data_IF_435110812051
#
_entry.id   IF_435110812051
#
_cell.length_a   1.000
_cell.length_b   1.000
_cell.length_c   1.000
_cell.angle_alpha   90.00
_cell.angle_beta   90.00
_cell.angle_gamma   90.00
#
_symmetry.space_group_name_H-M   'P 1'
#
loop_
_entity.id
_entity.type
_entity.pdbx_description
1 polymer ?
#
# COMPACT_ATOMS: atom_id res chain seq x y z
N UNK A 1 -15.99 13.88 -5.13
CA UNK A 1 -14.69 13.12 -6.15
C UNK A 1 -15.28 12.20 -6.97
N UNK A 2 -16.05 12.34 -7.79
CA UNK A 2 -15.83 11.20 -9.31
C UNK A 2 -14.79 10.30 -8.86
N UNK A 3 -14.97 9.51 -10.10
CA UNK A 3 -13.75 8.44 -10.39
C UNK A 3 -13.47 8.85 -11.54
N UNK A 4 -12.05 9.17 -11.52
CA UNK A 4 -11.06 9.88 -12.40
C UNK A 4 -10.49 11.13 -12.31
N UNK A 5 -11.82 12.26 -11.68
CA UNK A 5 -11.08 13.49 -10.62
C UNK A 5 -9.62 13.18 -10.53
N UNK A 6 -9.02 14.77 -10.50
CA UNK A 6 -8.14 14.73 -9.43
C UNK A 6 -8.59 15.23 -8.23
N UNK A 7 -7.45 14.74 -7.08
CA UNK A 7 -7.49 14.90 -5.70
C UNK A 7 -8.12 16.32 -5.70
N UNK A 8 -8.60 16.81 -4.68
CA UNK A 8 -9.14 18.27 -4.03
C UNK A 8 -8.12 18.66 -3.69
N UNK A 9 -7.33 18.31 -2.95
CA UNK A 9 -6.09 18.97 -2.62
C UNK A 9 -4.86 19.03 -3.56
N UNK A 10 -5.31 18.65 -4.64
CA UNK A 10 -3.95 18.96 -6.15
C UNK A 10 -4.28 19.81 -6.66
N UNK A 11 -3.18 21.22 -6.56
CA UNK A 11 -3.23 22.86 -7.19
C UNK A 11 -2.65 22.50 -8.27
N UNK A 12 -2.66 22.36 -9.24
CA UNK A 12 -0.95 22.19 -10.51
C UNK A 12 -0.51 23.33 -10.57
N UNK A 13 -1.30 24.53 -9.94
CA UNK A 13 0.08 25.84 -9.57
C UNK A 13 1.29 25.32 -8.88
N UNK A 14 0.93 24.92 -8.02
CA UNK A 14 1.83 24.52 -6.85
C UNK A 14 2.78 23.11 -6.72
N UNK A 15 1.65 22.28 -7.35
CA UNK A 15 2.28 20.84 -7.22
C UNK A 15 3.45 20.39 -8.79
N UNK A 16 2.78 21.91 -9.98
CA UNK A 16 3.53 20.82 -11.10
C UNK A 16 2.70 19.54 -11.67
N UNK A 17 3.09 19.14 -12.58
CA UNK A 17 2.68 18.05 -13.31
C UNK A 17 1.96 16.84 -12.04
N UNK A 18 0.73 16.60 -12.29
CA UNK A 18 0.67 15.38 -11.57
C UNK A 18 0.90 14.24 -11.74
N UNK A 19 1.51 13.80 -10.20
CA UNK A 19 1.71 12.45 -9.74
C UNK A 19 1.33 11.60 -8.89
N UNK A 20 0.56 10.95 -9.22
CA UNK A 20 -0.36 9.78 -8.99
C UNK A 20 0.74 9.14 -7.93
N UNK A 21 1.73 9.05 -7.40
CA UNK A 21 2.06 8.50 -6.75
C UNK A 21 2.19 9.47 -5.22
N UNK A 22 2.26 10.64 -5.71
CA UNK A 22 1.97 11.57 -4.41
C UNK A 22 0.99 11.79 -3.53
N UNK A 23 1.32 11.96 -2.30
CA UNK A 23 0.09 12.21 -1.52
C UNK A 23 -0.59 13.97 -1.39
N UNK A 24 -1.07 14.81 -1.95
CA UNK A 24 -1.11 16.01 -1.79
C UNK A 24 -2.69 16.55 -0.78
N UNK A 25 -2.50 15.75 0.31
CA UNK A 25 -3.19 16.44 1.63
C UNK A 25 -2.46 16.73 2.43
N UNK A 26 -2.82 16.81 3.67
CA UNK A 26 -2.04 17.39 4.89
C UNK A 26 -1.79 16.11 5.34
N UNK A 27 0.14 15.78 5.21
CA UNK A 27 0.55 14.67 6.01
C UNK A 27 0.23 15.02 7.41
N UNK A 28 0.14 13.74 8.07
CA UNK A 28 0.02 13.39 9.19
C UNK A 28 1.98 13.24 10.07
N UNK A 29 2.07 13.30 10.94
CA UNK A 29 3.66 12.31 11.52
C UNK A 29 3.47 10.97 11.11
N UNK A 30 4.20 10.61 10.50
CA UNK A 30 5.50 9.77 9.92
C UNK A 30 5.01 8.84 10.79
N UNK A 31 4.67 7.40 10.40
CA UNK A 31 4.60 6.05 11.38
C UNK A 31 6.16 5.69 12.23
N UNK A 32 7.20 6.09 11.77
CA UNK A 32 8.83 6.51 12.36
C UNK A 32 8.98 7.44 13.31
N UNK A 33 7.93 8.42 13.23
CA UNK A 33 8.30 9.31 14.58
C UNK A 33 6.74 9.49 15.53
N UNK A 34 6.08 8.43 15.81
CA UNK A 34 5.04 8.28 16.22
C UNK A 34 5.43 7.79 17.56
N UNK A 35 5.47 8.17 18.79
CA UNK A 35 5.22 7.51 20.55
C UNK A 35 4.14 6.35 20.26
N UNK A 36 5.39 5.23 20.96
CA UNK A 36 4.10 4.16 21.53
C UNK A 36 2.75 4.09 22.31
N UNK A 37 2.80 5.19 23.06
CA UNK A 37 1.51 5.48 23.51
C UNK A 37 0.60 7.02 22.95
N UNK A 38 0.81 7.11 22.00
CA UNK A 38 0.02 7.95 20.77
C UNK A 38 -0.22 6.78 19.67
N UNK A 39 -0.09 5.80 19.62
CA UNK A 39 -0.38 4.98 18.83
C UNK A 39 -1.33 4.54 18.66
N UNK A 40 -2.66 4.88 19.44
CA UNK A 40 -3.94 4.94 19.22
C UNK A 40 -4.32 5.54 18.90
N UNK A 41 -4.23 6.76 19.20
CA UNK A 41 -4.69 8.20 18.47
C UNK A 41 -4.59 8.75 17.34
N UNK A 42 -3.27 8.33 17.16
CA UNK A 42 -2.62 8.67 15.64
C UNK A 42 -3.11 7.95 14.61
N UNK A 43 -3.79 6.28 15.04
CA UNK A 43 -4.61 5.70 14.15
C UNK A 43 -5.91 5.86 14.08
N UNK A 44 -6.70 6.41 15.26
CA UNK A 44 -7.61 7.07 15.17
C UNK A 44 -8.05 8.46 14.47
N UNK A 45 -7.39 9.12 13.89
CA UNK A 45 -7.23 10.38 13.18
C UNK A 45 -6.97 9.91 11.92
N UNK A 46 -6.78 8.74 11.47
CA UNK A 46 -6.96 8.21 10.16
C UNK A 46 -8.33 8.06 9.53
N UNK A 47 -8.31 8.77 8.28
CA UNK A 47 -9.54 8.36 7.30
C UNK A 47 -9.60 6.80 6.78
N UNK A 48 -11.13 6.22 7.24
CA UNK A 48 -10.84 5.15 7.39
C UNK A 48 -12.04 4.70 6.36
N UNK A 49 -12.38 5.91 5.27
CA UNK A 49 -13.45 5.73 4.01
C UNK A 49 -12.75 4.49 3.14
N UNK A 50 -13.56 4.11 2.37
CA UNK A 50 -13.29 2.89 1.12
C UNK A 50 -12.62 3.79 0.56
N UNK A 51 -13.08 4.96 -0.36
CA UNK A 51 -11.98 5.87 -0.82
C UNK A 51 -10.42 6.18 -0.32
N UNK A 52 -10.77 6.53 0.72
CA UNK A 52 -9.32 7.35 1.30
C UNK A 52 -7.98 5.58 1.14
N UNK A 53 -8.75 4.71 1.26
CA UNK A 53 -8.19 2.98 0.96
C UNK A 53 -7.70 2.88 0.07
N UNK A 54 -8.83 3.14 -0.93
CA UNK A 54 -8.10 2.72 -2.45
C UNK A 54 -7.36 4.02 -3.29
N UNK A 55 -7.27 5.15 -2.86
CA UNK A 55 -6.15 5.68 -2.59
C UNK A 55 -4.94 6.25 -2.32
N UNK A 56 -4.77 5.69 -1.52
CA UNK A 56 -3.81 4.63 -0.37
C UNK A 56 -3.35 3.68 -1.70
N UNK A 57 -3.78 2.76 -1.68
CA UNK A 57 -3.50 1.40 -2.43
C UNK A 57 -3.15 2.30 -4.00
N UNK A 58 -3.75 2.72 -4.35
CA UNK A 58 -3.42 3.16 -6.06
C UNK A 58 -2.36 4.38 -5.72
N UNK A 59 -1.51 4.73 -4.78
CA UNK A 59 -0.55 5.49 -4.54
C UNK A 59 0.66 4.62 -4.46
N UNK A 60 0.65 3.69 -3.92
CA UNK A 60 1.26 2.46 -3.53
C UNK A 60 1.94 1.85 -4.90
N UNK A 61 0.95 1.45 -5.96
CA UNK A 61 0.59 0.86 -7.01
C UNK A 61 1.57 2.25 -7.61
N UNK A 62 1.46 3.23 -7.96
CA UNK A 62 2.31 3.77 -9.05
C UNK A 62 3.74 4.23 -8.38
N UNK A 63 4.33 4.19 -6.67
CA UNK A 63 5.64 3.89 -6.21
C UNK A 63 5.83 2.78 -7.00
N UNK A 64 5.52 1.80 -6.69
CA UNK A 64 6.17 0.51 -7.15
C UNK A 64 6.30 0.43 -8.73
N UNK A 65 5.08 0.59 -9.54
CA UNK A 65 5.55 1.03 -11.13
C UNK A 65 6.41 1.89 -11.19
N UNK A 66 6.87 3.37 -10.97
CA UNK A 66 7.45 3.99 -11.54
C UNK A 66 8.85 3.32 -10.96
N UNK A 67 9.15 2.54 -9.34
CA UNK A 67 10.40 2.42 -9.46
C UNK A 67 10.75 0.63 -9.79
N UNK A 68 9.99 -0.05 -10.45
CA UNK A 68 10.14 -1.18 -10.55
C UNK A 68 9.61 -2.17 -12.30
N UNK A 69 9.01 -1.08 -12.84
CA UNK A 69 8.19 -1.53 -13.91
C UNK A 69 8.31 -0.66 -14.76
N UNK A 70 8.06 0.66 -15.11
CA UNK A 70 8.53 1.93 -15.39
C UNK A 70 9.57 2.41 -16.69
N UNK A 71 10.74 1.83 -15.51
CA UNK A 71 12.06 2.29 -15.48
C UNK A 71 12.67 1.84 -17.06
N UNK A 72 13.51 2.42 -17.72
CA UNK A 72 14.00 2.11 -19.31
C UNK A 72 14.76 1.02 -19.16
N UNK A 73 15.25 0.83 -17.79
CA UNK A 73 16.04 -1.12 -18.04
C UNK A 73 15.80 -1.76 -17.23
N UNK A 74 14.34 -2.48 -16.49
CA UNK A 74 13.60 -2.86 -16.15
C UNK A 74 14.34 -4.70 -15.94
N UNK A 75 14.18 -4.76 -14.69
CA UNK A 75 14.94 -5.91 -14.39
C UNK A 75 13.47 -7.07 -14.08
N UNK A 76 14.16 -8.29 -13.98
CA UNK A 76 12.95 -9.49 -13.20
C UNK A 76 12.13 -9.29 -12.28
N UNK A 77 13.11 -8.37 -11.67
CA UNK A 77 12.41 -7.84 -9.96
C UNK A 77 10.62 -8.04 -9.79
N UNK A 78 10.08 -6.95 -10.49
CA UNK A 78 8.88 -6.71 -10.42
C UNK A 78 7.99 -8.48 -10.48
N UNK A 79 8.23 -9.33 -11.63
CA UNK A 79 7.52 -10.72 -11.63
C UNK A 79 7.62 -11.57 -10.64
N UNK A 80 9.10 -11.25 -9.61
CA UNK A 80 9.19 -12.09 -8.63
C UNK A 80 8.47 -11.35 -7.20
N UNK A 81 8.53 -10.11 -7.57
CA UNK A 81 7.82 -9.88 -6.42
C UNK A 81 6.45 -10.07 -6.73
N UNK A 82 5.61 -10.20 -7.86
CA UNK A 82 4.00 -10.54 -8.11
C UNK A 82 3.59 -11.94 -7.43
N UNK A 83 4.91 -12.99 -7.41
CA UNK A 83 4.95 -14.34 -7.34
C UNK A 83 5.25 -14.47 -5.93
N UNK A 84 6.25 -13.59 -5.00
CA UNK A 84 6.25 -14.14 -3.98
C UNK A 84 4.73 -13.19 -3.08
N UNK A 85 4.34 -12.38 -3.47
CA UNK A 85 3.09 -11.73 -2.84
C UNK A 85 1.98 -12.59 -3.09
N UNK A 86 1.83 -13.17 -4.53
CA UNK A 86 1.06 -14.11 -4.62
C UNK A 86 0.99 -15.57 -3.98
N UNK A 87 2.40 -16.31 -3.53
CA UNK A 87 2.62 -17.45 -2.96
C UNK A 87 1.69 -17.07 -1.48
N UNK A 88 2.33 -15.76 -0.75
CA UNK A 88 1.85 -15.55 0.32
C UNK A 88 0.28 -15.14 0.71
N UNK A 89 -0.03 -14.65 0.18
CA UNK A 89 -1.59 -14.20 -0.12
C UNK A 89 -2.74 -15.65 -0.26
N UNK A 90 -1.70 -16.76 -1.06
CA UNK A 90 -2.61 -18.29 -0.96
C UNK A 90 -2.34 -18.73 -0.36
N UNK A 91 -1.23 -18.73 0.39
CA UNK A 91 -0.67 -19.37 1.93
C UNK A 91 -1.50 -18.93 3.23
N UNK A 92 -1.89 -17.86 3.01
CA UNK A 92 -2.47 -17.27 3.95
C UNK A 92 -4.08 -17.38 4.00
N UNK A 93 -4.42 -17.46 2.76
CA UNK A 93 -5.61 -17.68 2.28
C UNK A 93 -6.04 -19.75 2.74
N UNK A 94 -5.13 -20.64 2.55
CA UNK A 94 -4.78 -21.68 2.73
C UNK A 94 -4.38 -21.81 4.09
N UNK A 95 -3.92 -21.57 5.16
CA UNK A 95 -4.00 -21.69 5.98
C UNK A 95 -4.42 -22.27 6.94
N UNK A 96 -5.89 -22.07 7.58
CA UNK A 96 -6.81 -22.90 8.17
C UNK A 96 -6.56 -24.73 7.27
N UNK A 97 -6.01 -24.88 6.56
CA UNK A 97 -6.27 -26.23 5.70
C UNK A 97 -4.84 -27.04 6.46
N UNK A 98 -3.24 -26.06 5.56
CA UNK A 98 -2.22 -26.24 5.90
C UNK A 98 -1.79 -26.71 7.61
N UNK A 99 -2.47 -25.71 8.07
CA UNK A 99 -2.01 -25.95 9.22
C UNK A 99 -2.22 -27.21 10.58
N UNK A 100 -3.26 -27.88 9.63
CA UNK A 100 -3.33 -29.77 9.84
C UNK A 100 -2.63 -30.38 9.83
N UNK A 101 -1.58 -30.27 9.08
CA UNK A 101 -0.19 -30.89 8.55
C UNK A 101 0.98 -30.57 9.05
N UNK A 102 1.16 -29.90 10.83
CA UNK A 102 2.03 -29.30 11.65
C UNK A 102 2.31 -30.76 12.34
N UNK A 103 3.43 -30.79 12.20
CA UNK A 103 4.39 -32.58 12.52
C UNK A 103 3.12 -32.75 14.29
N UNK A 104 2.48 -33.82 13.84
CA UNK A 104 1.64 -34.08 15.06
C UNK A 104 2.84 -34.60 15.84
N UNK A 105 3.25 -34.41 17.48
CA UNK A 105 3.84 -35.19 18.15
C UNK A 105 3.80 -35.85 18.16
N UNK A 106 2.67 -37.60 18.30
CA UNK A 106 1.97 -38.20 18.45
C UNK A 106 1.54 -39.09 17.23
N UNK A 107 1.68 -39.41 16.45
CA UNK A 107 1.26 -40.42 15.15
C UNK A 107 0.05 -40.68 15.66
#
# INVERSE_FOLDING_TARGET
MAFGDYPAEYNPKVHGPYDPARFYGKPDTPFGQVKLGELGSWLGRRNKAPQAFSGAVSRAFWRWQHKYVQPKRTGVAPFFQLIVGSMVFFYCLNYGKIKRHKNYKYH
#
